data_IF_191261820726
#
_entry.id   IF_191261820726
#
_cell.length_a   1.000
_cell.length_b   1.000
_cell.length_c   1.000
_cell.angle_alpha   90.00
_cell.angle_beta   90.00
_cell.angle_gamma   90.00
#
_symmetry.space_group_name_H-M   'P 1'
#
loop_
_entity.id
_entity.type
_entity.pdbx_description
1 polymer ?
#
# COMPACT_ATOMS: atom_id res chain seq x y z
N UNK A 1 -0.56 24.77 -4.23
CA UNK A 1 0.71 24.22 -3.75
C UNK A 1 1.35 23.43 -4.58
N UNK A 2 3.07 23.51 -4.14
CA UNK A 2 3.50 22.31 -5.30
C UNK A 2 4.31 21.40 -4.23
N UNK A 3 3.68 20.15 -4.49
CA UNK A 3 4.37 18.97 -3.49
C UNK A 3 5.10 18.06 -4.17
N UNK A 4 6.10 17.85 -3.19
CA UNK A 4 6.99 17.14 -3.84
C UNK A 4 6.80 15.48 -3.28
N UNK A 5 5.70 14.12 -3.76
CA UNK A 5 5.63 12.95 -2.90
C UNK A 5 7.00 12.31 -2.95
N UNK A 6 7.75 11.97 -1.68
CA UNK A 6 8.71 10.74 -1.68
C UNK A 6 8.55 9.21 -1.08
N UNK A 7 8.71 8.42 -1.60
CA UNK A 7 8.49 7.10 -1.49
C UNK A 7 9.87 5.97 -0.92
N UNK A 8 10.64 6.16 -0.46
CA UNK A 8 11.59 5.60 -0.14
C UNK A 8 11.50 3.97 -0.01
N UNK A 9 12.19 3.20 -0.83
CA UNK A 9 12.81 2.12 -0.46
C UNK A 9 14.13 1.85 0.05
N UNK A 10 14.86 0.48 0.44
CA UNK A 10 15.78 -0.21 0.72
C UNK A 10 17.21 0.46 -0.70
N UNK A 11 16.72 0.22 -1.98
CA UNK A 11 17.73 0.45 -3.30
C UNK A 11 16.93 1.18 -3.54
N UNK A 12 15.80 1.94 -3.58
CA UNK A 12 15.10 2.70 -4.78
C UNK A 12 14.31 4.06 -3.95
N UNK A 13 14.14 4.92 -4.88
CA UNK A 13 13.05 6.20 -4.38
C UNK A 13 12.35 6.64 -5.99
N UNK A 14 10.49 6.55 -5.40
CA UNK A 14 9.88 6.83 -6.07
C UNK A 14 9.75 8.51 -5.62
N UNK A 15 9.18 8.93 -7.05
CA UNK A 15 8.59 10.27 -6.27
C UNK A 15 7.78 11.34 -7.43
N UNK A 16 6.99 11.67 -7.05
CA UNK A 16 6.21 12.61 -7.94
C UNK A 16 5.98 14.18 -7.39
N UNK A 17 5.73 15.13 -8.19
CA UNK A 17 5.09 16.49 -8.11
C UNK A 17 3.92 16.65 -8.25
N UNK A 18 3.41 17.12 -7.73
CA UNK A 18 1.79 17.44 -7.78
C UNK A 18 1.86 18.82 -7.55
N UNK A 19 1.07 19.55 -8.59
CA UNK A 19 -0.08 20.90 -8.02
C UNK A 19 -1.15 20.56 -7.29
N UNK A 20 -1.17 21.01 -5.69
CA UNK A 20 -2.53 20.41 -5.01
C UNK A 20 -4.03 20.97 -5.28
N UNK A 21 -3.65 22.01 -5.79
CA UNK A 21 -5.36 22.71 -6.48
C UNK A 21 -5.64 22.16 -7.36
N UNK A 22 -5.17 21.68 -8.41
CA UNK A 22 -5.19 20.81 -9.84
C UNK A 22 -5.41 19.45 -9.63
N UNK A 23 -4.56 19.19 -8.85
CA UNK A 23 -3.83 17.81 -8.41
C UNK A 23 -3.45 17.05 -9.89
N UNK A 24 -2.80 17.94 -10.58
CA UNK A 24 -1.77 17.51 -12.01
C UNK A 24 -0.60 17.31 -11.20
N UNK A 25 -0.17 15.75 -11.97
CA UNK A 25 1.10 15.20 -12.10
C UNK A 25 2.77 15.87 -12.78
N UNK A 26 2.65 17.17 -12.36
CA UNK A 26 3.92 17.87 -13.41
C UNK A 26 4.79 17.16 -13.50
N UNK A 27 5.63 15.96 -12.88
CA UNK A 27 6.52 15.17 -13.38
C UNK A 27 7.13 14.07 -12.14
N UNK A 28 7.48 12.82 -12.33
CA UNK A 28 7.51 11.56 -11.92
C UNK A 28 8.49 11.11 -12.44
N UNK A 29 9.03 10.01 -11.27
CA UNK A 29 10.25 9.67 -11.41
C UNK A 29 10.73 8.27 -10.43
N UNK A 30 11.63 7.38 -11.32
CA UNK A 30 12.18 6.53 -10.11
C UNK A 30 13.66 6.16 -10.23
N UNK A 31 14.37 6.11 -9.26
CA UNK A 31 15.75 6.27 -9.17
C UNK A 31 15.32 4.75 -8.64
N UNK A 32 16.23 3.57 -9.15
CA UNK A 32 16.54 1.93 -8.65
C UNK A 32 18.22 1.94 -8.64
N UNK A 33 18.08 0.78 -7.91
CA UNK A 33 19.32 -0.10 -7.84
C UNK A 33 20.69 0.93 -6.85
N UNK A 34 19.56 2.01 -6.12
CA UNK A 34 20.99 3.02 -5.44
C UNK A 34 21.56 2.21 -4.77
N UNK A 35 23.07 2.51 -4.78
CA UNK A 35 24.24 1.64 -3.87
C UNK A 35 24.64 0.03 -4.58
N UNK A 36 24.45 0.36 -5.80
CA UNK A 36 24.66 -0.82 -6.91
C UNK A 36 24.90 -0.04 -8.25
N UNK A 37 24.87 -0.12 -9.40
CA UNK A 37 25.02 0.87 -10.40
C UNK A 37 23.99 1.89 -10.92
N UNK A 38 22.63 2.02 -10.08
CA UNK A 38 21.78 3.20 -10.36
C UNK A 38 21.45 3.46 -11.83
N UNK A 39 19.82 3.47 -11.53
CA UNK A 39 18.85 3.48 -12.87
C UNK A 39 18.23 4.51 -12.58
N UNK A 40 17.70 6.03 -13.16
CA UNK A 40 17.17 6.94 -13.27
C UNK A 40 16.08 7.29 -14.13
N UNK A 41 14.77 7.15 -13.85
CA UNK A 41 13.74 7.66 -15.28
C UNK A 41 13.03 9.05 -14.72
N UNK A 42 12.52 9.52 -15.60
CA UNK A 42 12.03 11.02 -14.95
C UNK A 42 11.06 11.19 -16.60
N UNK A 43 9.73 11.48 -15.64
CA UNK A 43 8.83 11.65 -17.11
C UNK A 43 8.09 13.14 -16.83
N UNK A 44 7.54 13.91 -17.22
CA UNK A 44 7.04 15.16 -17.24
C UNK A 44 5.68 15.06 -17.83
N UNK A 45 4.54 15.64 -17.59
CA UNK A 45 3.09 15.68 -18.34
C UNK A 45 2.93 16.43 -19.75
N UNK A 46 4.86 17.83 -20.05
CA UNK A 46 4.62 17.78 -20.76
C UNK A 46 5.51 17.08 -21.85
N UNK A 47 5.23 16.24 -21.85
CA UNK A 47 5.46 14.75 -23.05
C UNK A 47 7.25 14.39 -22.57
N UNK A 48 8.22 15.05 -21.91
CA UNK A 48 9.66 14.76 -21.74
C UNK A 48 9.45 13.23 -20.74
N UNK A 49 10.44 12.33 -21.75
CA UNK A 49 10.72 10.52 -21.38
C UNK A 49 12.27 10.47 -20.89
N UNK A 50 13.04 10.59 -19.63
CA UNK A 50 14.49 10.23 -19.56
C UNK A 50 14.45 8.73 -19.08
N UNK A 51 15.11 7.72 -19.32
CA UNK A 51 15.63 6.59 -19.17
C UNK A 51 17.04 6.39 -19.09
N UNK A 52 17.70 6.86 -18.12
CA UNK A 52 19.47 6.77 -18.01
C UNK A 52 20.01 5.72 -16.91
N UNK A 53 21.17 5.23 -17.47
CA UNK A 53 22.14 4.79 -16.13
C UNK A 53 22.72 5.67 -15.35
N UNK A 54 22.48 5.98 -14.33
CA UNK A 54 23.05 7.02 -12.89
C UNK A 54 23.48 6.14 -12.12
N UNK A 55 24.74 6.29 -11.97
CA UNK A 55 25.52 6.04 -10.78
C UNK A 55 24.77 6.65 -9.27
N UNK A 56 24.59 5.88 -8.47
CA UNK A 56 24.04 6.50 -6.97
C UNK A 56 23.99 5.45 -5.82
N UNK A 57 25.36 6.24 -5.24
CA UNK A 57 26.12 5.81 -4.15
C UNK A 57 24.50 5.45 -2.67
N UNK A 58 23.94 6.11 -2.82
CA UNK A 58 23.37 6.59 -1.53
C UNK A 58 21.93 7.38 -2.09
N UNK A 59 20.89 7.32 -1.14
CA UNK A 59 19.60 8.13 -1.24
C UNK A 59 19.99 9.48 -1.20
N UNK A 60 20.92 10.19 -0.97
CA UNK A 60 21.51 11.56 -0.86
C UNK A 60 22.03 11.70 -2.58
N UNK A 61 22.18 10.69 -3.29
CA UNK A 61 22.91 11.02 -4.70
C UNK A 61 21.32 11.08 -5.37
N UNK A 62 20.51 10.32 -4.77
CA UNK A 62 18.81 9.86 -5.62
C UNK A 62 18.37 11.06 -5.30
N UNK A 63 18.27 11.99 -4.82
CA UNK A 63 17.57 12.85 -4.23
C UNK A 63 18.26 14.04 -4.90
N UNK A 64 19.36 14.57 -4.91
CA UNK A 64 20.22 15.55 -5.70
C UNK A 64 19.92 15.13 -7.24
N UNK A 65 20.01 13.97 -7.81
CA UNK A 65 19.51 13.88 -8.98
C UNK A 65 18.07 14.31 -9.17
N UNK A 66 17.47 13.57 -8.57
CA UNK A 66 15.91 13.80 -8.74
C UNK A 66 15.51 15.36 -8.98
N UNK A 67 16.19 16.54 -7.96
CA UNK A 67 16.32 17.86 -7.95
C UNK A 67 16.61 18.60 -8.53
N UNK A 68 17.78 17.80 -9.22
CA UNK A 68 18.72 18.34 -10.65
C UNK A 68 17.91 18.35 -11.92
N UNK A 69 17.01 17.44 -11.89
CA UNK A 69 16.08 16.98 -12.72
C UNK A 69 14.85 17.96 -13.16
N UNK A 70 14.17 18.28 -11.85
CA UNK A 70 13.20 18.98 -11.32
C UNK A 70 13.42 20.73 -11.61
N UNK A 71 14.55 21.15 -11.84
CA UNK A 71 15.10 22.39 -12.38
C UNK A 71 16.04 22.75 -13.12
N UNK A 72 15.88 21.68 -14.17
CA UNK A 72 16.94 22.02 -15.26
C UNK A 72 15.94 22.57 -16.08
N UNK A 73 16.87 23.30 -16.78
CA UNK A 73 16.61 24.88 -17.73
C UNK A 73 15.58 24.11 -18.93
N UNK A 74 15.66 23.05 -19.47
CA UNK A 74 15.41 22.34 -21.13
C UNK A 74 14.37 21.30 -21.12
N UNK A 75 14.04 20.31 -19.12
CA UNK A 75 13.44 19.58 -18.83
C UNK A 75 12.61 19.39 -17.80
N UNK A 76 13.30 20.47 -16.88
CA UNK A 76 12.88 20.42 -16.08
C UNK A 76 11.17 21.36 -15.65
N UNK A 77 10.53 20.84 -14.50
CA UNK A 77 8.92 21.31 -14.18
C UNK A 77 8.91 22.81 -13.46
N UNK A 78 10.41 22.62 -12.64
CA UNK A 78 10.71 23.91 -11.76
C UNK A 78 11.70 24.70 -12.07
N UNK A 79 11.12 26.30 -11.51
CA UNK A 79 12.02 27.30 -11.33
C UNK A 79 13.36 27.68 -10.65
N UNK A 80 12.74 26.82 -9.62
CA UNK A 80 13.96 26.59 -8.34
C UNK A 80 13.02 25.82 -6.98
N UNK A 81 14.39 25.37 -6.17
CA UNK A 81 13.57 24.21 -5.19
C UNK A 81 12.90 25.13 -4.48
N UNK A 82 12.93 25.90 -4.18
CA UNK A 82 12.15 27.06 -3.36
C UNK A 82 10.95 27.10 -3.90
N UNK A 83 10.31 26.40 -5.17
CA UNK A 83 8.93 26.41 -5.73
C UNK A 83 8.65 25.11 -4.68
N UNK A 84 8.89 24.58 -4.12
CA UNK A 84 8.60 23.19 -3.57
C UNK A 84 8.14 23.28 -2.05
N UNK A 85 6.45 23.68 -1.87
CA UNK A 85 6.06 24.20 -0.70
C UNK A 85 6.25 22.98 0.13
N UNK A 86 5.64 21.79 -0.24
CA UNK A 86 6.01 20.90 1.37
C UNK A 86 7.05 19.50 0.45
N UNK A 87 7.25 18.51 1.21
CA UNK A 87 7.42 17.10 1.03
C UNK A 87 6.74 16.59 1.83
N UNK A 88 5.79 15.96 0.98
CA UNK A 88 5.37 14.88 1.94
C UNK A 88 6.21 13.65 1.87
N UNK A 89 6.31 12.64 2.74
CA UNK A 89 7.30 11.78 2.85
C UNK A 89 6.16 10.32 3.04
N UNK A 90 6.17 9.33 2.18
CA UNK A 90 5.67 7.87 2.68
C UNK A 90 6.41 6.82 3.29
N UNK A 91 5.60 6.56 4.98
CA UNK A 91 6.37 6.41 5.92
C UNK A 91 5.51 4.98 5.83
N UNK A 92 6.26 3.88 6.93
CA UNK A 92 5.63 2.39 7.05
C UNK A 92 5.42 2.16 8.41
N UNK A 93 5.49 2.65 8.94
CA UNK A 93 5.24 1.87 10.75
C UNK A 93 5.55 3.23 11.38
N UNK A 94 4.24 3.82 12.01
CA UNK A 94 4.28 4.81 13.07
C UNK A 94 4.17 4.57 14.55
N UNK A 95 3.68 3.13 14.57
CA UNK A 95 3.45 2.40 16.08
C UNK A 95 2.08 2.80 16.38
N UNK A 96 2.17 2.79 17.74
CA UNK A 96 0.80 3.58 17.96
C UNK A 96 1.00 5.05 18.29
N UNK A 97 1.99 5.72 18.06
CA UNK A 97 1.97 7.03 18.58
C UNK A 97 1.36 8.11 17.37
N UNK A 98 1.50 7.77 15.63
CA UNK A 98 0.48 8.38 14.93
C UNK A 98 -0.17 8.20 14.67
N UNK A 99 -1.43 8.49 14.34
CA UNK A 99 -2.71 8.32 14.13
C UNK A 99 -3.03 9.47 12.82
N UNK A 100 -2.65 9.88 12.41
CA UNK A 100 -2.38 10.97 11.30
C UNK A 100 -1.38 11.54 10.58
N UNK A 101 -1.02 12.45 9.59
CA UNK A 101 0.27 12.66 9.13
C UNK A 101 0.57 13.92 10.27
N UNK A 102 2.20 13.90 9.83
CA UNK A 102 2.45 15.35 11.04
C UNK A 102 3.64 15.81 10.48
N UNK A 103 4.01 16.87 10.92
CA UNK A 103 5.49 17.50 10.54
C UNK A 103 6.35 16.64 10.69
N UNK A 104 7.72 16.70 10.36
CA UNK A 104 8.64 16.04 10.86
C UNK A 104 9.77 16.35 11.35
N UNK A 105 9.64 16.49 12.68
CA UNK A 105 10.94 17.33 13.63
C UNK A 105 11.71 16.04 13.97
N UNK A 106 12.90 16.22 14.99
CA UNK A 106 13.50 15.42 15.28
C UNK A 106 13.00 14.58 16.04
N UNK A 107 11.23 15.47 17.27
CA UNK A 107 10.92 13.99 17.85
C UNK A 107 10.70 12.99 17.26
N UNK A 108 9.62 13.23 16.20
CA UNK A 108 9.01 12.60 15.05
C UNK A 108 9.98 11.12 14.44
N UNK A 109 11.30 11.95 14.23
CA UNK A 109 12.71 11.10 13.63
C UNK A 109 12.98 10.19 15.08
N UNK A 110 13.06 11.02 15.79
CA UNK A 110 13.16 9.69 17.20
C UNK A 110 12.19 8.39 17.31
N UNK A 111 10.65 9.28 17.37
CA UNK A 111 9.79 8.48 17.59
C UNK A 111 9.85 7.20 16.46
N UNK A 112 10.01 7.14 15.09
CA UNK A 112 10.13 6.66 14.13
C UNK A 112 11.25 5.91 14.34
N UNK A 113 12.41 5.91 14.82
CA UNK A 113 13.80 5.31 15.01
C UNK A 113 13.35 4.32 16.06
N UNK A 114 12.50 4.75 17.62
CA UNK A 114 11.97 3.66 18.89
C UNK A 114 11.23 2.30 17.01
N UNK A 115 10.49 2.46 16.87
CA UNK A 115 9.33 2.07 15.73
C UNK A 115 9.90 1.22 14.64
N UNK A 116 11.98 0.98 14.61
CA UNK A 116 12.28 0.16 13.63
C UNK A 116 12.32 -1.34 13.57
N UNK A 117 11.95 -1.77 14.62
CA UNK A 117 11.49 -3.09 15.40
C UNK A 117 10.61 -3.54 15.00
N UNK A 118 9.59 -2.86 14.87
CA UNK A 118 7.93 -3.08 13.77
C UNK A 118 7.86 -3.27 12.78
N UNK A 119 9.32 -2.42 11.83
CA UNK A 119 9.59 -2.34 10.33
C UNK A 119 10.96 -2.09 9.91
N UNK A 120 11.97 -3.43 10.18
CA UNK A 120 13.38 -3.18 10.37
C UNK A 120 13.71 -3.04 9.08
N UNK A 121 13.22 -3.84 8.09
CA UNK A 121 13.32 -3.46 6.49
C UNK A 121 12.82 -2.42 5.93
N UNK A 122 11.96 -1.45 6.32
CA UNK A 122 11.23 -0.49 5.62
C UNK A 122 11.77 0.76 5.95
N UNK A 123 11.55 1.09 7.69
CA UNK A 123 11.44 2.46 8.76
C UNK A 123 12.66 3.14 8.26
N UNK A 124 13.91 2.08 8.23
CA UNK A 124 15.30 2.77 8.46
C UNK A 124 15.35 3.66 6.97
N UNK A 125 14.81 2.68 5.74
CA UNK A 125 15.08 2.88 4.90
C UNK A 125 14.13 4.42 4.24
N UNK A 126 13.28 4.61 4.89
CA UNK A 126 12.23 5.84 4.74
C UNK A 126 13.13 6.80 5.43
N UNK A 127 13.82 6.67 6.89
CA UNK A 127 14.24 7.58 7.45
C UNK A 127 15.75 8.10 6.70
N UNK A 128 16.73 7.63 6.06
CA UNK A 128 17.43 7.75 4.79
C UNK A 128 17.12 8.85 3.92
N UNK A 129 15.88 8.81 3.59
CA UNK A 129 15.25 9.44 2.39
C UNK A 129 14.53 11.03 2.92
N UNK A 130 14.23 10.96 4.65
CA UNK A 130 14.08 12.15 4.62
C UNK A 130 15.05 12.67 5.19
N UNK A 131 16.09 12.11 5.83
CA UNK A 131 17.07 12.59 6.36
C UNK A 131 18.67 13.27 4.58
N UNK A 132 17.97 13.21 3.80
CA UNK A 132 18.38 13.11 2.35
C UNK A 132 17.67 14.42 2.11
N UNK A 133 16.46 14.65 2.07
CA UNK A 133 15.56 15.60 2.10
C UNK A 133 15.58 17.10 2.81
N UNK A 134 15.95 16.92 4.03
CA UNK A 134 16.09 17.64 4.84
C UNK A 134 17.32 18.27 4.68
N UNK A 135 18.66 17.79 4.01
CA UNK A 135 20.08 17.93 3.87
C UNK A 135 20.38 18.84 2.72
N UNK A 136 19.04 18.71 1.74
CA UNK A 136 19.18 19.51 0.38
C UNK A 136 18.24 20.45 0.69
N UNK A 137 17.32 20.22 1.29
CA UNK A 137 16.20 21.41 1.11
C UNK A 137 15.62 21.55 2.91
N UNK A 138 16.75 21.95 3.55
CA UNK A 138 16.63 22.93 5.23
C UNK A 138 15.42 23.27 5.78
N UNK A 139 15.32 24.43 4.79
CA UNK A 139 13.86 25.29 4.68
C UNK A 139 12.43 24.61 4.71
N UNK A 140 12.31 23.38 3.59
CA UNK A 140 11.02 23.31 3.14
C UNK A 140 10.79 22.61 4.57
N UNK A 141 9.39 22.33 4.44
CA UNK A 141 8.06 21.92 5.44
C UNK A 141 8.27 20.33 4.81
N UNK A 142 8.46 19.22 5.84
CA UNK A 142 8.05 18.04 5.79
C UNK A 142 6.93 17.07 6.37
N UNK A 143 6.55 16.24 5.68
CA UNK A 143 5.07 15.47 6.14
C UNK A 143 5.22 14.33 6.02
N UNK A 144 5.47 13.45 7.07
CA UNK A 144 5.55 11.76 6.92
C UNK A 144 3.96 11.63 7.24
N UNK A 145 3.62 10.53 5.89
CA UNK A 145 2.17 9.97 6.44
C UNK A 145 2.45 8.45 6.17
N UNK A 146 2.00 8.26 7.35
CA UNK A 146 2.14 6.55 7.77
C UNK A 146 1.08 5.46 7.47
N UNK A 147 1.38 4.39 6.29
CA UNK A 147 0.77 3.53 5.98
C UNK A 147 -0.01 2.81 7.33
N UNK A 148 0.45 2.90 8.28
CA UNK A 148 -0.35 2.33 9.57
C UNK A 148 -1.71 3.05 9.96
N UNK A 149 -1.44 4.86 10.25
CA UNK A 149 -2.38 5.59 10.53
C UNK A 149 -3.97 5.13 10.18
N UNK A 150 -4.08 5.16 9.25
CA UNK A 150 -5.80 5.35 8.66
C UNK A 150 -6.12 3.43 9.64
N UNK A 151 -5.17 2.94 9.78
CA UNK A 151 -5.68 1.52 10.52
C UNK A 151 -5.77 1.50 12.30
N UNK A 152 -4.79 2.79 12.92
CA UNK A 152 -5.21 2.93 14.35
C UNK A 152 -6.88 3.22 14.68
N UNK A 153 -8.13 3.38 14.36
CA UNK A 153 -9.16 3.60 14.82
C UNK A 153 -9.79 2.12 14.91
N UNK A 154 -9.13 0.83 14.72
CA UNK A 154 -9.34 -0.51 15.22
C UNK A 154 -9.73 -0.53 16.63
N UNK A 155 -10.48 -1.22 17.07
CA UNK A 155 -10.98 -1.11 18.80
C UNK A 155 -9.87 -2.42 19.31
N UNK A 156 -9.86 -2.18 20.12
CA UNK A 156 -8.70 -3.89 20.98
C UNK A 156 -8.92 -5.16 20.69
N UNK A 157 -10.37 -5.44 20.72
CA UNK A 157 -10.97 -6.84 19.97
C UNK A 157 -10.44 -6.98 18.57
N UNK A 158 -10.31 -6.30 17.86
CA UNK A 158 -9.48 -6.07 16.44
C UNK A 158 -8.19 -6.49 16.32
N UNK A 159 -7.60 -5.37 17.52
CA UNK A 159 -6.25 -5.57 17.06
C UNK A 159 -5.50 -6.73 18.19
N UNK A 160 -6.38 -6.87 18.86
CA UNK A 160 -5.45 -7.69 19.86
C UNK A 160 -5.25 -9.22 19.61
N UNK A 161 -3.90 -10.13 19.53
CA UNK A 161 -3.70 -11.10 19.22
C UNK A 161 -3.75 -11.95 20.82
N UNK A 162 -4.92 -12.84 20.33
CA UNK A 162 -5.12 -14.46 21.25
C UNK A 162 -3.46 -14.43 21.91
N UNK A 163 -2.82 -13.22 22.34
CA UNK A 163 -1.59 -13.76 23.09
C UNK A 163 -1.83 -13.71 24.60
N UNK A 164 -0.89 -13.78 25.84
CA UNK A 164 -0.82 -13.38 26.68
C UNK A 164 -0.87 -11.54 27.02
N UNK A 165 -1.43 -10.76 27.41
CA UNK A 165 -1.50 -9.30 27.47
C UNK A 165 -0.33 -9.02 27.47
N UNK A 166 0.74 -9.18 28.35
CA UNK A 166 1.63 -8.64 28.74
C UNK A 166 2.46 -8.59 27.56
N UNK A 167 2.27 -9.38 26.67
CA UNK A 167 3.39 -8.56 25.31
C UNK A 167 2.71 -7.39 24.68
N UNK A 168 1.47 -7.40 24.72
CA UNK A 168 1.11 -6.14 24.15
C UNK A 168 1.50 -5.33 24.98
N UNK A 169 1.61 -4.70 25.84
CA UNK A 169 1.83 -3.99 27.17
C UNK A 169 3.12 -3.99 26.76
N UNK A 170 4.21 -4.48 26.90
CA UNK A 170 5.45 -4.60 27.07
C UNK A 170 5.70 -4.31 25.71
N UNK A 171 5.55 -5.00 24.58
CA UNK A 171 6.24 -5.37 22.97
C UNK A 171 5.58 -4.59 22.07
N UNK A 172 3.98 -3.79 22.52
CA UNK A 172 3.13 -3.61 21.45
C UNK A 172 2.77 -4.33 20.46
N UNK A 173 2.94 -5.56 20.57
CA UNK A 173 2.41 -7.02 19.87
C UNK A 173 1.09 -6.60 19.72
N UNK A 174 0.57 -6.28 18.44
CA UNK A 174 -0.78 -6.29 17.80
C UNK A 174 -1.03 -6.07 16.51
N UNK A 175 -2.36 -6.32 15.95
CA UNK A 175 -2.60 -5.81 14.29
C UNK A 175 -2.18 -4.65 14.41
N UNK A 176 -1.23 -4.02 13.32
CA UNK A 176 -1.22 -2.33 12.99
C UNK A 176 -2.08 -2.34 11.28
N UNK A 177 -2.21 -3.23 11.24
CA UNK A 177 -2.78 -3.36 9.32
C UNK A 177 -2.15 -2.15 8.84
N UNK A 178 -1.76 -2.36 7.10
CA UNK A 178 -0.65 -1.97 6.21
C UNK A 178 -1.54 -1.54 5.00
N UNK A 179 -1.24 -0.65 3.98
CA UNK A 179 -1.69 0.15 2.89
C UNK A 179 -2.80 0.77 2.93
N UNK A 180 -2.43 1.50 4.33
CA UNK A 180 -4.01 1.99 4.60
C UNK A 180 -4.25 4.21 4.18
N UNK A 181 -2.87 4.20 3.29
CA UNK A 181 -2.87 5.15 2.59
C UNK A 181 -3.78 5.12 0.87
N UNK A 182 -3.59 4.03 0.93
CA UNK A 182 -4.58 3.25 -0.60
C UNK A 182 -5.75 3.00 0.38
N UNK A 183 -5.91 1.92 1.58
CA UNK A 183 -6.86 1.89 1.54
C UNK A 183 -8.02 3.48 2.22
N UNK A 184 -7.27 4.08 2.41
CA UNK A 184 -8.06 5.69 2.60
C UNK A 184 -8.53 6.40 1.52
N UNK A 185 -7.75 6.44 0.03
CA UNK A 185 -7.71 6.61 -0.93
C UNK A 185 -9.36 6.00 -1.60
N UNK A 186 -8.86 4.80 -1.86
CA UNK A 186 -9.69 4.22 -2.65
C UNK A 186 -11.40 4.24 -1.96
N UNK A 187 -11.11 4.05 -0.42
CA UNK A 187 -12.65 3.81 0.39
C UNK A 187 -13.52 5.67 0.09
N UNK A 188 -12.38 6.59 0.33
CA UNK A 188 -13.01 8.15 -0.12
C UNK A 188 -13.37 8.01 -1.63
N UNK A 189 -12.91 7.50 -2.48
CA UNK A 189 -13.08 7.55 -4.10
C UNK A 189 -14.40 6.81 -4.46
N UNK A 190 -14.11 5.93 -3.88
CA UNK A 190 -15.98 4.79 -3.70
C UNK A 190 -16.84 5.64 -3.55
N UNK A 191 -17.20 6.10 -2.67
CA UNK A 191 -18.49 7.06 -1.95
C UNK A 191 -18.19 7.92 -2.89
N UNK A 192 -17.68 8.84 -2.95
CA UNK A 192 -17.81 10.36 -3.94
C UNK A 192 -18.07 9.61 -5.42
N UNK A 193 -17.46 8.50 -6.22
CA UNK A 193 -17.77 8.05 -7.86
C UNK A 193 -19.65 7.81 -7.30
N UNK A 194 -19.91 7.13 -6.25
CA UNK A 194 -21.37 6.40 -5.47
C UNK A 194 -21.76 7.50 -5.33
N UNK A 195 -22.10 9.01 -5.04
CA UNK A 195 -22.66 9.55 -4.62
C UNK A 195 -23.02 9.12 -3.06
N UNK A 196 -22.19 9.06 -2.07
CA UNK A 196 -22.68 8.30 -1.35
C UNK A 196 -21.47 9.03 -0.18
N UNK A 197 -22.47 9.40 0.96
CA UNK A 197 -21.34 10.25 2.60
C UNK A 197 -20.58 9.00 2.91
N UNK A 198 -19.23 9.14 3.29
CA UNK A 198 -18.29 7.84 3.52
C UNK A 198 -18.68 7.42 4.96
N UNK A 199 -19.88 8.54 5.61
CA UNK A 199 -19.91 8.54 7.11
C UNK A 199 -21.13 7.45 7.04
N UNK A 200 -22.24 6.74 6.33
CA UNK A 200 -22.82 5.92 6.20
C UNK A 200 -22.74 4.87 5.83
N UNK A 201 -22.00 4.46 4.82
CA UNK A 201 -21.71 3.50 4.44
C UNK A 201 -20.72 2.37 5.01
N UNK A 202 -20.25 0.84 4.55
CA UNK A 202 -19.47 0.17 5.05
C UNK A 202 -19.15 -0.92 3.41
N UNK A 203 -17.81 -0.01 3.66
CA UNK A 203 -16.61 -0.59 2.80
C UNK A 203 -16.31 -1.26 2.88
N UNK A 204 -15.61 -2.69 1.96
CA UNK A 204 -14.59 -3.34 1.94
C UNK A 204 -13.71 -3.06 0.77
N UNK A 205 -12.15 -2.80 0.95
CA UNK A 205 -11.40 -2.41 0.21
C UNK A 205 -10.82 -3.56 0.02
N UNK A 206 -10.23 -4.07 -1.24
CA UNK A 206 -9.34 -4.95 -1.13
C UNK A 206 -8.41 -4.46 -2.71
N UNK A 207 -7.31 -4.35 -1.21
CA UNK A 207 -5.92 -4.10 -1.92
C UNK A 207 -5.14 -4.96 -2.48
N UNK A 208 -5.26 -5.53 -4.05
CA UNK A 208 -4.54 -7.02 -3.96
C UNK A 208 -3.41 -6.40 -5.39
N UNK A 209 -2.43 -6.59 -4.84
CA UNK A 209 -1.02 -6.80 -5.79
C UNK A 209 -0.08 -7.51 -5.18
N UNK A 210 1.03 -7.66 -5.88
CA UNK A 210 2.24 -8.35 -5.32
C UNK A 210 2.25 -8.66 -3.92
N UNK A 211 1.99 -7.64 -2.88
CA UNK A 211 1.37 -7.89 -1.28
C UNK A 211 -0.27 -7.23 -1.68
N UNK A 212 -0.62 -7.86 -0.79
CA UNK A 212 -2.16 -7.85 -0.61
C UNK A 212 -2.89 -7.37 0.59
N UNK A 213 -3.75 -6.72 0.88
CA UNK A 213 -4.17 -6.61 1.84
C UNK A 213 -5.65 -6.29 1.68
N UNK A 214 -6.81 -6.59 2.88
CA UNK A 214 -8.26 -6.33 2.85
C UNK A 214 -8.33 -5.86 4.21
N UNK A 215 -9.45 -4.17 3.70
CA UNK A 215 -9.66 -3.78 5.08
C UNK A 215 -11.04 -2.99 5.36
N UNK A 216 -11.89 -3.52 6.65
CA UNK A 216 -12.83 -3.16 6.29
C UNK A 216 -13.24 -2.19 7.46
N UNK A 217 -14.05 -1.36 6.29
CA UNK A 217 -14.25 0.02 6.44
C UNK A 217 -15.96 0.70 7.04
N UNK A 218 -15.62 1.04 8.14
CA UNK A 218 -17.83 1.40 8.66
C UNK A 218 -17.40 2.53 8.95
N UNK A 219 -17.94 3.66 8.07
CA UNK A 219 -18.91 4.89 8.22
C UNK A 219 -17.19 5.82 8.62
N UNK A 220 -16.32 5.46 7.44
CA UNK A 220 -15.21 6.36 7.22
C UNK A 220 -14.46 5.94 8.31
N UNK A 221 -14.34 4.92 9.26
CA UNK A 221 -13.41 4.13 10.46
C UNK A 221 -12.93 2.84 9.77
N UNK A 222 -11.67 2.47 9.65
CA UNK A 222 -11.03 1.11 10.00
C UNK A 222 -11.54 0.16 11.24
N UNK A 223 -12.28 -0.84 10.73
CA UNK A 223 -12.46 -1.78 12.31
C UNK A 223 -11.72 -2.69 12.01
N UNK A 224 -10.99 -3.27 11.10
CA UNK A 224 -10.21 -4.22 10.78
C UNK A 224 -9.27 -4.14 9.69
N UNK A 225 -8.28 -5.13 9.66
CA UNK A 225 -7.55 -5.15 8.18
C UNK A 225 -6.58 -6.32 8.12
N UNK A 226 -6.54 -7.10 7.20
CA UNK A 226 -5.85 -8.40 7.31
C UNK A 226 -4.63 -8.65 7.39
N UNK A 227 -3.73 -7.31 6.94
CA UNK A 227 -2.24 -7.25 7.46
C UNK A 227 -2.03 -7.03 9.13
N UNK A 228 -1.26 -8.05 9.76
CA UNK A 228 -1.41 -7.98 11.25
C UNK A 228 -0.06 -7.23 12.13
N UNK A 229 0.91 -7.44 12.60
CA UNK A 229 2.14 -6.94 12.98
C UNK A 229 2.92 -6.70 12.01
N UNK A 230 3.16 -7.53 11.70
CA UNK A 230 3.87 -7.35 10.32
C UNK A 230 2.66 -7.47 8.99
N UNK A 231 3.45 -7.08 7.99
CA UNK A 231 2.49 -7.27 6.17
C UNK A 231 2.99 -8.46 5.87
N UNK A 232 2.76 -9.70 6.51
CA UNK A 232 3.00 -11.45 6.43
C UNK A 232 1.48 -11.40 6.16
N UNK A 233 1.33 -11.49 7.77
CA UNK A 233 -0.16 -12.26 8.47
C UNK A 233 -1.40 -11.47 6.97
N UNK A 234 -2.77 -12.53 6.86
CA UNK A 234 -3.65 -12.33 6.06
C UNK A 234 -3.72 -13.59 4.99
N UNK A 235 -4.01 -12.13 3.90
CA UNK A 235 -4.10 -13.02 2.24
C UNK A 235 -2.57 -14.10 2.07
N UNK A 236 -2.85 -14.83 0.96
CA UNK A 236 -1.60 -15.40 0.54
C UNK A 236 -1.17 -14.51 -0.54
N UNK A 237 -0.12 -14.13 -0.70
CA UNK A 237 0.73 -12.77 -1.89
C UNK A 237 1.81 -13.35 -2.46
N UNK A 238 2.11 -12.60 -3.37
CA UNK A 238 3.26 -13.18 -4.11
C UNK A 238 3.99 -13.88 -3.73
N UNK A 239 4.48 -13.52 -2.98
CA UNK A 239 6.14 -14.81 -2.09
C UNK A 239 5.56 -14.44 -0.81
N UNK A 240 4.86 -13.65 -0.08
CA UNK A 240 4.20 -14.17 1.47
C UNK A 240 3.30 -15.29 1.38
N UNK A 241 3.41 -16.34 2.76
CA UNK A 241 2.71 -17.30 2.93
C UNK A 241 0.77 -16.81 3.25
N UNK A 242 0.78 -15.44 4.17
CA UNK A 242 -0.50 -14.89 4.46
C UNK A 242 -0.86 -16.20 5.76
N UNK A 243 -1.84 -16.14 5.88
CA UNK A 243 -2.30 -17.08 7.76
C UNK A 243 -1.84 -18.10 6.85
N UNK A 244 -0.81 -18.77 8.18
CA UNK A 244 -0.43 -20.52 8.68
C UNK A 244 -0.46 -20.63 9.86
N UNK A 245 -0.73 -22.18 10.09
CA UNK A 245 -0.50 -22.57 11.61
C UNK A 245 0.73 -22.66 12.33
N UNK A 246 1.24 -21.97 13.19
CA UNK A 246 2.19 -21.63 13.71
C UNK A 246 2.71 -23.31 14.50
N UNK A 247 2.18 -24.14 14.13
CA UNK A 247 2.34 -25.97 14.78
C UNK A 247 2.75 -26.31 13.40
N UNK A 248 2.95 -25.71 11.97
CA UNK A 248 2.96 -26.38 10.87
C UNK A 248 4.67 -25.97 10.94
N UNK A 249 4.61 -24.38 11.37
CA UNK A 249 6.23 -23.79 11.26
C UNK A 249 6.97 -23.95 12.62
N UNK A 250 6.40 -24.66 13.45
CA UNK A 250 7.57 -26.04 14.66
C UNK A 250 7.62 -26.92 13.66
N UNK A 251 6.82 -28.00 13.32
CA UNK A 251 6.90 -29.22 12.72
C UNK A 251 8.19 -29.06 11.66
N UNK A 252 7.70 -27.98 10.24
CA UNK A 252 8.91 -27.71 9.45
C UNK A 252 10.11 -27.25 10.03
N UNK A 253 10.47 -26.48 11.16
CA UNK A 253 11.87 -26.17 11.67
C UNK A 253 12.52 -27.61 12.10
N UNK A 254 11.34 -27.97 13.01
CA UNK A 254 11.91 -29.88 13.26
C UNK A 254 12.67 -30.52 11.72
N UNK A 255 11.91 -30.74 11.23
CA UNK A 255 12.36 -31.62 9.73
C UNK A 255 13.23 -31.35 9.07
N UNK A 256 13.14 -29.83 8.70
CA UNK A 256 14.36 -29.40 7.83
C UNK A 256 15.51 -28.75 9.04
N UNK A 257 15.33 -29.08 9.81
CA UNK A 257 16.91 -28.15 10.52
C UNK A 257 16.84 -26.53 10.75
N UNK A 258 15.83 -25.84 10.83
CA UNK A 258 15.94 -24.73 10.25
C UNK A 258 15.70 -23.83 11.54
N UNK A 259 16.37 -22.52 11.71
CA UNK A 259 15.96 -21.35 12.79
C UNK A 259 14.59 -20.70 12.33
N UNK A 260 14.68 -19.69 13.60
CA UNK A 260 13.27 -19.09 13.27
C UNK A 260 13.79 -17.53 12.75
N UNK A 261 14.75 -17.20 11.78
CA UNK A 261 14.95 -16.50 10.82
C UNK A 261 14.96 -17.37 9.67
N UNK A 262 15.05 -18.45 9.15
CA UNK A 262 15.17 -19.27 7.93
C UNK A 262 13.68 -19.76 8.20
N UNK A 263 12.99 -19.33 8.91
CA UNK A 263 11.84 -19.81 8.98
C UNK A 263 10.85 -18.54 8.00
N UNK A 264 11.33 -17.73 8.66
CA UNK A 264 10.78 -16.27 8.40
C UNK A 264 10.96 -16.22 6.70
N UNK A 265 12.31 -16.05 6.85
CA UNK A 265 12.58 -16.32 5.14
C UNK A 265 11.55 -17.15 4.05
N UNK A 266 11.53 -18.24 4.16
CA UNK A 266 10.21 -19.43 3.60
C UNK A 266 9.27 -17.93 3.62
N UNK A 267 8.83 -17.91 4.33
CA UNK A 267 7.04 -17.59 4.99
C UNK A 267 7.32 -15.67 4.17
N UNK A 268 8.22 -15.16 3.97
CA UNK A 268 8.04 -14.14 3.17
C UNK A 268 8.50 -13.90 1.87
N UNK A 269 9.41 -14.65 1.55
CA UNK A 269 9.85 -14.53 0.14
C UNK A 269 10.17 -15.72 -0.72
N UNK A 270 9.70 -16.83 -0.26
CA UNK A 270 9.67 -18.71 -0.99
C UNK A 270 8.26 -18.94 -1.03
N UNK A 271 7.34 -18.42 -0.20
CA UNK A 271 5.77 -18.51 0.16
C UNK A 271 4.67 -18.10 -1.07
N UNK A 272 3.81 -17.60 -0.90
CA UNK A 272 2.58 -17.18 -1.42
C UNK A 272 2.71 -18.18 -2.78
N UNK A 273 1.87 -17.41 -3.76
CA UNK A 273 1.56 -17.99 -4.84
C UNK A 273 3.09 -18.49 -5.49
N UNK A 274 3.98 -17.75 -5.60
CA UNK A 274 5.20 -18.47 -6.06
C UNK A 274 5.52 -19.73 -5.02
N UNK A 275 5.63 -19.83 -4.22
CA UNK A 275 5.71 -21.39 -3.65
C UNK A 275 4.69 -22.52 -3.75
N UNK A 276 3.69 -22.10 -3.80
CA UNK A 276 2.13 -22.92 -4.41
C UNK A 276 2.48 -23.19 -6.05
N UNK A 277 2.72 -22.21 -6.73
CA UNK A 277 2.92 -22.37 -8.24
C UNK A 277 4.36 -23.03 -8.81
N UNK A 278 6.01 -24.06 -7.21
CA UNK A 278 6.45 -24.21 -7.90
C UNK A 278 7.54 -23.84 -8.19
N UNK A 279 7.89 -22.61 -7.93
CA UNK A 279 8.42 -21.28 -7.90
C UNK A 279 8.10 -21.04 -9.86
N UNK A 280 7.19 -21.26 -10.15
CA UNK A 280 7.33 -20.55 -11.44
C UNK A 280 7.34 -18.88 -11.79
N UNK A 281 6.48 -18.54 -11.04
CA UNK A 281 6.64 -16.89 -10.64
C UNK A 281 5.58 -16.54 -9.53
N UNK A 282 5.83 -15.23 -9.35
CA UNK A 282 4.68 -14.77 -8.30
C UNK A 282 3.92 -12.77 -8.91
N UNK A 283 4.18 -13.19 -10.47
CA UNK A 283 3.55 -12.58 -11.25
C UNK A 283 2.02 -13.05 -11.27
N UNK A 284 0.64 -12.39 -11.05
CA UNK A 284 -0.49 -13.22 -11.74
C UNK A 284 -0.85 -13.03 -13.11
N UNK A 285 0.00 -12.24 -13.45
CA UNK A 285 0.11 -12.20 -15.09
C UNK A 285 0.19 -13.67 -16.20
N UNK A 286 1.73 -13.44 -15.50
CA UNK A 286 2.17 -15.16 -15.65
C UNK A 286 1.86 -16.57 -15.44
N UNK A 287 1.30 -16.45 -14.35
CA UNK A 287 0.61 -17.40 -13.59
C UNK A 287 -0.81 -17.81 -14.59
N UNK A 288 -1.27 -16.66 -14.75
CA UNK A 288 -2.58 -16.72 -15.73
C UNK A 288 -2.33 -17.33 -17.64
N UNK A 289 -1.22 -16.94 -17.30
CA UNK A 289 -1.08 -17.29 -18.77
C UNK A 289 -0.26 -18.81 -18.88
N UNK A 290 0.33 -19.14 -17.71
CA UNK A 290 0.86 -20.44 -17.18
C UNK A 290 -0.54 -21.77 -17.31
N UNK A 291 -1.64 -21.02 -16.90
CA UNK A 291 -2.90 -21.73 -16.39
C UNK A 291 -3.49 -22.47 -17.83
N UNK A 292 -3.78 -21.22 -18.41
CA UNK A 292 -4.34 -21.50 -19.80
C UNK A 292 -3.55 -22.31 -20.35
N UNK A 293 -2.78 -22.58 -20.29
CA UNK A 293 -1.50 -23.36 -21.19
C UNK A 293 -1.66 -24.60 -20.22
N UNK A 294 -2.63 -25.29 -19.47
CA UNK A 294 -2.79 -26.35 -18.69
C UNK A 294 -1.73 -26.51 -17.11
N UNK A 295 -1.06 -25.45 -16.88
CA UNK A 295 -0.54 -25.33 -15.96
C UNK A 295 -1.15 -25.91 -14.57
N UNK A 296 -1.60 -26.94 -13.72
CA UNK A 296 -2.15 -27.11 -12.51
C UNK A 296 -1.74 -26.26 -11.25
N UNK A 297 -0.46 -26.27 -11.57
CA UNK A 297 -0.29 -25.50 -10.09
C UNK A 297 -0.14 -23.95 -10.21
N UNK A 298 -0.26 -23.44 -11.17
CA UNK A 298 -0.65 -22.24 -11.69
C UNK A 298 -2.19 -21.85 -11.19
N UNK A 299 -2.72 -22.92 -12.09
CA UNK A 299 -4.40 -22.49 -11.47
C UNK A 299 -4.24 -22.80 -10.48
N UNK A 300 -4.30 -23.55 -9.44
CA UNK A 300 -4.19 -23.74 -8.09
C UNK A 300 -3.87 -22.87 -7.16
N UNK A 301 -2.53 -21.90 -7.41
CA UNK A 301 -2.13 -20.58 -6.54
C UNK A 301 -2.94 -19.47 -7.12
N UNK A 302 -3.96 -19.51 -8.15
CA UNK A 302 -4.60 -18.49 -8.21
C UNK A 302 -6.13 -18.39 -7.53
N UNK A 303 -6.46 -19.67 -7.89
CA UNK A 303 -8.06 -20.74 -6.98
C UNK A 303 -7.35 -20.08 -5.20
N UNK A 304 -6.44 -20.51 -4.92
CA UNK A 304 -6.20 -20.44 -3.13
C UNK A 304 -6.19 -18.92 -2.93
N UNK A 305 -5.83 -17.62 -4.20
CA UNK A 305 -5.55 -16.49 -3.52
C UNK A 305 -6.87 -16.08 -3.89
N UNK A 306 -8.25 -16.24 -4.64
CA UNK A 306 -9.21 -16.02 -4.54
C UNK A 306 -10.36 -16.10 -3.39
N UNK A 307 -9.80 -18.09 -3.20
CA UNK A 307 -10.62 -18.45 -2.08
C UNK A 307 -10.26 -17.89 -0.72
N UNK A 308 -8.80 -17.27 -0.75
CA UNK A 308 -8.82 -16.60 0.56
C UNK A 308 -9.07 -15.34 0.69
N UNK A 309 -8.96 -14.46 -0.70
CA UNK A 309 -10.05 -13.31 -0.55
C UNK A 309 -11.35 -12.85 -0.50
N UNK A 310 -12.40 -14.24 -0.60
CA UNK A 310 -13.42 -14.28 -0.73
C UNK A 310 -13.82 -14.18 0.96
N UNK A 311 -13.00 -15.26 1.39
CA UNK A 311 -12.88 -15.61 2.81
C UNK A 311 -12.98 -14.53 4.00
N UNK A 312 -12.07 -13.42 3.29
CA UNK A 312 -11.64 -12.21 4.44
C UNK A 312 -12.45 -11.87 3.79
N UNK A 313 -13.38 -11.64 2.75
CA UNK A 313 -14.85 -10.09 2.51
C UNK A 313 -15.88 -10.64 3.10
N UNK A 314 -16.11 -12.06 3.45
CA UNK A 314 -17.16 -12.77 4.09
C UNK A 314 -17.08 -12.27 5.66
N UNK A 315 -15.88 -12.39 6.37
CA UNK A 315 -15.24 -12.40 7.72
C UNK A 315 -15.39 -10.77 7.74
N UNK A 316 -15.61 -10.12 6.88
CA UNK A 316 -15.20 -8.47 7.17
C UNK A 316 -16.76 -7.91 7.18
N UNK A 317 -17.77 -8.62 6.19
CA UNK A 317 -19.28 -8.63 5.65
C UNK A 317 -19.83 -8.73 7.30
N UNK A 318 -19.24 -9.61 7.86
CA UNK A 318 -19.88 -10.22 9.43
C UNK A 318 -19.34 -9.37 10.78
N UNK A 319 -17.88 -8.65 10.14
CA UNK A 319 -17.63 -8.04 11.40
C UNK A 319 -18.44 -6.47 11.17
N UNK A 320 -18.65 -5.79 10.17
CA UNK A 320 -19.71 -4.80 10.15
C UNK A 320 -20.88 -4.90 9.94
N UNK A 321 -21.47 -6.37 9.96
CA UNK A 321 -22.89 -6.67 10.27
C UNK A 321 -23.73 -6.30 8.75
N UNK A 322 -22.98 -6.69 7.83
CA UNK A 322 -23.22 -6.14 6.49
C UNK A 322 -22.12 -5.37 5.53
N UNK A 323 -22.41 -5.01 4.23
CA UNK A 323 -21.75 -4.54 3.59
C UNK A 323 -22.59 -3.72 2.25
N UNK A 324 -21.74 -2.63 2.40
CA UNK A 324 -22.53 -1.76 1.04
C UNK A 324 -21.87 -2.04 -0.60
N UNK A 325 -20.32 -1.60 -0.07
CA UNK A 325 -19.44 -1.77 -1.17
C UNK A 325 -18.29 -2.66 -1.00
N UNK A 326 -18.00 -3.43 -1.98
CA UNK A 326 -16.72 -3.82 -2.41
C UNK A 326 -15.60 -3.16 -3.42
N UNK A 327 -14.81 -2.85 -2.87
CA UNK A 327 -14.22 -2.06 -3.73
C UNK A 327 -12.48 -2.75 -4.39
N UNK A 328 -12.19 -3.39 -5.37
CA UNK A 328 -10.94 -3.96 -5.92
C UNK A 328 -9.72 -2.91 -6.24
N UNK A 329 -8.61 -2.90 -6.09
CA UNK A 329 -7.53 -2.10 -6.15
C UNK A 329 -6.52 -2.38 -6.67
N UNK A 330 -5.41 -2.12 -6.89
CA UNK A 330 -3.83 -2.64 -7.08
C UNK A 330 -3.94 -3.30 -8.19
N UNK A 331 -2.58 -3.95 -8.64
CA UNK A 331 -2.33 -4.51 -10.14
C UNK A 331 -3.05 -5.49 -10.21
N UNK A 332 -3.23 -6.62 -9.09
CA UNK A 332 -4.10 -7.64 -9.69
C UNK A 332 -5.49 -7.22 -9.42
N UNK A 333 -6.21 -6.50 -8.64
CA UNK A 333 -7.28 -5.78 -8.25
C UNK A 333 -8.15 -5.15 -9.79
N UNK A 334 -7.14 -4.61 -10.11
CA UNK A 334 -7.68 -3.74 -11.19
C UNK A 334 -7.30 -4.30 -12.21
N UNK A 335 -6.80 -4.64 -12.84
CA UNK A 335 -6.43 -5.39 -13.97
C UNK A 335 -6.83 -7.29 -14.24
N UNK A 336 -7.25 -8.16 -13.29
CA UNK A 336 -7.51 -9.39 -13.31
C UNK A 336 -8.59 -9.54 -13.14
N UNK A 337 -9.63 -9.45 -14.56
CA UNK A 337 -11.20 -9.50 -14.23
C UNK A 337 -11.61 -11.03 -13.97
N UNK A 338 -10.60 -11.89 -14.28
CA UNK A 338 -10.87 -13.42 -13.85
C UNK A 338 -11.14 -13.64 -12.45
N UNK A 339 -9.25 -13.17 -11.62
CA UNK A 339 -9.68 -12.83 -10.47
C UNK A 339 -10.75 -12.10 -9.77
N UNK A 340 -11.50 -11.30 -10.21
CA UNK A 340 -12.86 -10.55 -9.47
C UNK A 340 -13.56 -11.25 -9.94
N UNK A 341 -14.11 -11.89 -10.69
CA UNK A 341 -15.18 -12.78 -11.31
C UNK A 341 -15.23 -14.41 -10.29
N UNK A 342 -14.15 -14.67 -10.38
CA UNK A 342 -13.62 -15.99 -9.47
C UNK A 342 -14.20 -15.37 -7.55
N UNK A 343 -13.58 -14.25 -7.12
CA UNK A 343 -13.87 -14.12 -5.87
C UNK A 343 -15.00 -14.01 -5.66
N UNK A 344 -15.92 -13.35 -6.71
CA UNK A 344 -17.43 -12.90 -6.77
C UNK A 344 -18.16 -14.01 -6.66
N UNK A 345 -17.62 -14.97 -7.46
CA UNK A 345 -18.95 -16.11 -7.00
C UNK A 345 -18.83 -17.20 -6.03
N UNK A 346 -18.07 -16.71 -5.22
CA UNK A 346 -17.80 -17.29 -3.56
C UNK A 346 -19.04 -16.08 -2.57
N UNK A 347 -19.44 -15.11 -3.51
CA UNK A 347 -19.90 -14.04 -2.77
C UNK A 347 -21.72 -13.75 -2.88
N UNK A 348 -21.93 -14.52 -3.41
CA UNK A 348 -23.85 -15.06 -3.65
C UNK A 348 -24.40 -14.74 -3.03
N UNK A 349 -24.33 -14.99 -1.27
CA UNK A 349 -24.92 -15.06 -0.55
C UNK A 349 -25.37 -13.56 0.34
N UNK A 350 -24.41 -12.71 -0.59
CA UNK A 350 -24.36 -11.42 -0.08
C UNK A 350 -25.26 -10.77 -0.79
N UNK A 351 -25.88 -11.36 -2.09
CA UNK A 351 -26.95 -10.95 -3.56
C UNK A 351 -25.37 -10.63 -4.27
N UNK A 352 -24.55 -10.60 -4.66
CA UNK A 352 -23.73 -10.06 -5.69
C UNK A 352 -24.04 -10.54 -6.95
N UNK A 353 -24.02 -10.04 -7.73
CA UNK A 353 -23.90 -9.96 -9.31
C UNK A 353 -23.03 -9.17 -10.33
N UNK A 354 -22.69 -10.33 -10.89
CA UNK A 354 -21.35 -9.39 -11.87
C UNK A 354 -21.82 -9.03 -13.04
N UNK A 355 -21.10 -7.78 -13.65
CA UNK A 355 -21.84 -7.68 -15.28
C UNK A 355 -20.25 -7.61 -15.79
N UNK A 356 -20.82 -8.80 -16.42
CA UNK A 356 -19.29 -9.39 -17.27
C UNK A 356 -18.49 -8.34 -18.54
N UNK A 357 -19.00 -7.93 -18.57
CA UNK A 357 -18.83 -6.90 -20.00
C UNK A 357 -18.31 -5.31 -18.91
N UNK A 358 -18.60 -5.11 -18.01
CA UNK A 358 -18.47 -3.88 -17.23
C UNK A 358 -16.70 -4.22 -16.42
N UNK A 359 -17.08 -5.60 -15.94
CA UNK A 359 -15.61 -6.12 -14.96
C UNK A 359 -14.43 -6.10 -16.10
N UNK A 360 -14.58 -6.12 -17.66
CA UNK A 360 -13.71 -6.18 -18.04
C UNK A 360 -12.92 -4.49 -18.77
N UNK A 361 -14.00 -3.68 -18.22
CA UNK A 361 -13.64 -2.11 -18.77
C UNK A 361 -12.44 -1.67 -17.77
N UNK A 362 -11.90 -1.14 -18.59
CA UNK A 362 -10.29 -0.49 -18.50
C UNK A 362 -10.87 0.92 -17.72
N UNK A 363 -11.09 1.76 -16.69
CA UNK A 363 -11.17 3.31 -16.29
C UNK A 363 -10.92 3.57 -14.81
N UNK A 364 -10.26 4.66 -14.58
CA UNK A 364 -10.24 4.92 -13.32
C UNK A 364 -11.03 4.74 -12.45
N UNK A 365 -12.09 4.36 -12.38
CA UNK A 365 -13.49 3.73 -11.50
C UNK A 365 -14.37 3.15 -12.29
N UNK A 366 -14.92 2.38 -12.02
CA UNK A 366 -16.25 1.37 -12.48
C UNK A 366 -17.12 0.35 -11.70
N UNK A 367 -18.41 0.87 -11.71
CA UNK A 367 -18.98 -0.53 -11.24
C UNK A 367 -19.09 -1.36 -11.85
N UNK A 368 -18.92 -2.36 -11.34
CA UNK A 368 -18.82 -3.70 -12.37
C UNK A 368 -19.84 -5.01 -11.55
N UNK A 369 -20.73 -4.53 -10.78
CA UNK A 369 -21.97 -4.84 -10.50
C UNK A 369 -23.21 -4.73 -11.21
N UNK A 370 -24.21 -5.62 -11.59
CA UNK A 370 -25.44 -5.21 -11.95
C UNK A 370 -26.04 -4.03 -11.28
N UNK A 371 -27.50 -3.99 -11.79
CA UNK A 371 -28.01 -2.87 -11.28
C UNK A 371 -29.14 -3.76 -9.94
N UNK A 372 -29.37 -4.92 -10.27
CA UNK A 372 -30.26 -5.94 -9.00
C UNK A 372 -28.98 -6.09 -7.98
N UNK A 373 -28.00 -5.96 -8.02
CA UNK A 373 -27.13 -6.61 -7.36
C UNK A 373 -27.55 -5.91 -5.64
N UNK A 374 -27.21 -6.54 -4.50
CA UNK A 374 -27.90 -5.77 -3.51
C UNK A 374 -26.32 -5.45 -2.62
N UNK A 375 -25.23 -5.55 -3.15
CA UNK A 375 -24.03 -4.87 -2.74
C UNK A 375 -23.16 -4.19 -4.22
N UNK A 376 -22.60 -3.42 -4.52
CA UNK A 376 -22.54 -2.60 -5.35
C UNK A 376 -20.69 -3.23 -4.87
N UNK A 377 -20.10 -3.43 -6.19
CA UNK A 377 -18.70 -4.12 -6.57
C UNK A 377 -18.16 -2.88 -7.60
N UNK A 378 -16.85 -2.69 -7.07
CA UNK A 378 -16.49 -1.54 -7.58
C UNK A 378 -14.73 -1.98 -8.33
N UNK A 379 -14.36 -1.30 -9.37
CA UNK A 379 -12.98 -1.12 -9.48
C UNK A 379 -12.51 -0.16 -9.48
N UNK A 380 -11.68 0.64 -8.27
CA UNK A 380 -10.94 1.81 -8.76
C UNK A 380 -9.65 1.89 -8.13
N UNK A 381 -8.92 2.64 -9.10
CA UNK A 381 -7.75 3.30 -8.76
C UNK A 381 -7.06 3.37 -8.01
N UNK A 382 -5.92 2.78 -7.30
CA UNK A 382 -5.37 3.39 -6.16
C UNK A 382 -4.42 4.47 -6.80
N UNK A 383 -4.10 5.83 -6.10
CA UNK A 383 -3.53 6.72 -6.20
C UNK A 383 -2.77 7.16 -4.82
N UNK A 384 -1.60 6.67 -4.70
CA UNK A 384 -1.12 6.60 -3.07
C UNK A 384 -0.30 7.62 -2.91
N UNK A 385 0.27 8.08 -4.04
CA UNK A 385 0.64 9.46 -3.96
C UNK A 385 0.26 10.94 -4.11
N UNK A 386 -1.11 10.89 -4.69
CA UNK A 386 -2.52 11.82 -4.27
C UNK A 386 -2.47 11.99 -3.59
N UNK A 387 -2.38 11.07 -2.50
CA UNK A 387 -2.99 10.68 -1.28
C UNK A 387 -2.34 11.58 -0.17
N UNK A 388 -0.91 10.72 -0.15
CA UNK A 388 0.19 11.68 0.38
C UNK A 388 0.29 13.08 -0.28
N UNK A 389 0.08 13.50 -1.23
CA UNK A 389 0.08 15.03 -1.56
C UNK A 389 -0.78 15.95 -0.63
N UNK A 390 -2.35 15.23 -0.89
CA UNK A 390 -3.64 16.08 0.08
C UNK A 390 -3.02 15.95 1.37
N UNK A 391 -2.49 14.99 1.80
CA UNK A 391 -2.72 14.95 3.51
C UNK A 391 -1.30 15.80 3.60
N UNK A 392 -0.10 15.96 2.85
CA UNK A 392 0.80 16.86 3.26
C UNK A 392 0.19 18.20 2.71
N UNK A 393 -0.42 19.10 1.62
CA UNK A 393 -1.17 19.96 1.63
C UNK A 393 -2.07 20.07 3.28
N UNK A 394 -3.00 19.50 3.05
CA UNK A 394 -4.12 19.48 4.53
C UNK A 394 -3.11 20.08 5.73
N UNK A 395 -1.63 19.82 6.17
CA UNK A 395 -1.18 19.72 7.36
C UNK A 395 -0.41 21.24 7.43
N UNK A 396 -0.03 21.50 5.99
CA UNK A 396 0.66 22.61 5.91
C UNK A 396 -0.63 23.62 6.10
N UNK A 397 -1.82 23.70 5.02
CA UNK A 397 -2.72 24.72 5.58
C UNK A 397 -2.93 24.66 6.81
N UNK A 398 -2.90 24.06 7.62
CA UNK A 398 -2.92 23.63 9.24
C UNK A 398 -1.92 24.79 10.23
N UNK A 399 -0.79 25.10 9.55
CA UNK A 399 0.54 25.12 10.35
C UNK A 399 -0.05 26.99 9.99
N UNK A 400 -0.51 27.21 8.71
CA UNK A 400 -0.20 28.69 8.00
C UNK A 400 -2.27 29.22 8.49
N UNK A 401 -2.45 28.33 8.92
CA UNK A 401 -3.98 28.71 9.62
C UNK A 401 -3.73 29.20 11.19
N UNK A 402 -2.57 28.83 11.87
CA UNK A 402 -1.65 28.72 13.14
C UNK A 402 -2.68 27.69 13.84
N UNK A 403 -2.91 26.40 13.17
CA UNK A 403 -3.56 25.56 14.09
C UNK A 403 -2.65 24.56 14.37
N UNK A 404 -2.10 24.32 15.38
CA UNK A 404 -1.24 22.79 15.80
C UNK A 404 -1.76 21.99 16.18
#
# INVERSE_FOLDING_TARGET
MKILVINSGSSSLKFQVIDSETERVMARGLCERIGIDGSFTYKTDGGISIKEPVPMNNHKDAVEKLLTALVDPEQGVLGSYDEIDVVGHRLVHGGEKFTGSVVITDEVIQAMTECNDLAPLHNPANLVGVDACKALMPETLMVGVFDTAFNQTMEPKAFLYGLPYRFYEKYKIRRYGFHGISHKYVSARAAEFMGQDIRRVKTIVCHLGNGSSICAIKYGKVIDNSMGFTPLEGLVMGTRCGDVDPGALEFLAAKENLDIHQIMTILNQESGVLGISKNLSSDFRELKDAGIKYNEKASLAREIFAYKVAKYIGSYAAAMNGVDNIVFTAGVGENDSDIREEICEYLGFLGITIDEVKNREQAEAVRISEGTSKVNVLVIRTNEELEIARQAAAVAAQIKEGRE
#
